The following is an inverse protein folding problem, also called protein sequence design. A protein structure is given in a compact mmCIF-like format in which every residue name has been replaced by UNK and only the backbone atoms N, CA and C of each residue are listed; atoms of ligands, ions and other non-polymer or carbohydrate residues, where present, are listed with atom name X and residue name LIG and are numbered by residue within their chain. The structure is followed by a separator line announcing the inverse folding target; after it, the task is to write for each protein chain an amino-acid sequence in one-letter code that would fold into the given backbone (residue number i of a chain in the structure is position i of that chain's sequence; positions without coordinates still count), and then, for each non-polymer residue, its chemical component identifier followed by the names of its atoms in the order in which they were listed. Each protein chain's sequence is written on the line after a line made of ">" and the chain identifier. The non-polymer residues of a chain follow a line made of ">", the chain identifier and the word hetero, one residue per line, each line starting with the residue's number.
data_IF_812357429662
#
_entry.id   IF_812357429662
#
_cell.length_a   1.000
_cell.length_b   1.000
_cell.length_c   1.000
_cell.angle_alpha   90.00
_cell.angle_beta   90.00
_cell.angle_gamma   90.00
#
_symmetry.space_group_name_H-M   'P 1'
#
loop_
_entity.id
_entity.type
_entity.pdbx_description
1 polymer ?
#
# COMPACT_ATOMS: atom_id res chain seq x y z
N UNK A 1 -7.69 8.04 23.33
CA UNK A 1 -8.09 8.31 22.25
C UNK A 1 -7.31 7.14 21.18
N UNK A 2 -6.68 5.69 22.06
CA UNK A 2 -6.16 4.69 21.55
C UNK A 2 -6.50 3.59 20.72
N UNK A 3 -7.40 3.10 20.81
CA UNK A 3 -7.63 2.40 20.21
C UNK A 3 -7.80 1.86 18.58
N UNK A 4 -8.01 2.87 18.02
CA UNK A 4 -8.34 2.60 16.49
C UNK A 4 -7.25 2.92 15.36
N UNK A 5 -5.86 3.10 16.51
CA UNK A 5 -4.53 3.12 15.60
C UNK A 5 -3.88 1.62 15.72
N UNK A 6 -4.13 1.05 16.69
CA UNK A 6 -4.01 -0.33 16.84
C UNK A 6 -4.59 -1.27 16.30
N UNK A 7 -5.97 -1.19 16.26
CA UNK A 7 -6.70 -1.73 15.04
C UNK A 7 -6.26 -1.56 13.80
N UNK A 8 -6.07 -0.25 13.09
CA UNK A 8 -5.94 0.00 11.56
C UNK A 8 -4.24 -0.44 11.68
N UNK A 9 -3.56 -0.53 12.30
CA UNK A 9 -1.98 -1.48 12.36
C UNK A 9 -1.99 -2.67 12.04
N UNK A 10 -2.63 -3.16 12.96
CA UNK A 10 -3.01 -4.95 12.92
C UNK A 10 -3.71 -5.06 11.80
N UNK A 11 -4.17 -4.98 10.90
CA UNK A 11 -5.03 -4.76 9.66
C UNK A 11 -3.78 -4.29 8.66
N UNK A 12 -3.47 -3.39 8.45
CA UNK A 12 -2.02 -3.45 7.45
C UNK A 12 -1.24 -4.35 7.57
N UNK A 13 -0.90 -4.99 8.74
CA UNK A 13 0.26 -5.96 8.99
C UNK A 13 -0.56 -7.24 8.34
N UNK A 14 -1.56 -7.27 8.81
CA UNK A 14 -2.62 -8.61 7.93
C UNK A 14 -2.71 -8.29 6.21
N UNK A 15 -2.70 -7.19 5.79
CA UNK A 15 -2.54 -7.04 4.66
C UNK A 15 -1.42 -7.64 4.04
N UNK A 16 0.14 -7.27 4.74
CA UNK A 16 1.05 -7.32 4.20
C UNK A 16 1.10 -8.88 4.24
N UNK A 17 0.99 -9.48 4.92
CA UNK A 17 1.10 -10.89 5.56
C UNK A 17 0.25 -11.44 4.53
N UNK A 18 -0.72 -11.60 4.53
CA UNK A 18 -1.73 -12.02 3.37
C UNK A 18 -1.34 -11.66 1.92
N UNK A 19 -0.52 -10.60 1.63
CA UNK A 19 0.20 -10.48 0.10
C UNK A 19 1.54 -11.00 0.07
N UNK A 20 2.30 -11.08 0.56
CA UNK A 20 3.23 -11.84 1.32
C UNK A 20 3.01 -13.38 0.57
N UNK A 21 2.20 -14.32 1.58
CA UNK A 21 1.45 -15.57 1.13
C UNK A 21 1.17 -15.39 -0.02
N UNK A 22 0.32 -15.14 -0.59
CA UNK A 22 -0.66 -14.77 -1.94
C UNK A 22 0.59 -14.90 -3.29
N UNK A 23 1.68 -13.84 -2.79
CA UNK A 23 2.74 -13.80 -3.97
C UNK A 23 3.52 -14.59 -3.45
N UNK A 24 4.10 -15.90 -2.37
CA UNK A 24 4.62 -17.00 -2.47
C UNK A 24 3.96 -18.24 -3.55
N UNK A 25 2.74 -18.17 -3.17
CA UNK A 25 1.96 -19.02 -3.69
C UNK A 25 2.06 -18.55 -5.54
N UNK A 26 1.57 -17.70 -5.80
CA UNK A 26 2.06 -17.07 -7.34
C UNK A 26 2.95 -17.25 -8.02
N UNK A 27 4.22 -16.99 -7.12
CA UNK A 27 5.23 -17.36 -7.98
C UNK A 27 5.91 -18.84 -7.29
N UNK A 28 5.25 -19.32 -6.76
CA UNK A 28 6.11 -20.76 -6.84
C UNK A 28 6.11 -21.80 -8.33
N UNK A 29 5.19 -21.74 -9.17
CA UNK A 29 5.10 -21.88 -10.38
C UNK A 29 6.29 -21.29 -11.10
N UNK A 30 7.02 -19.78 -10.96
CA UNK A 30 8.28 -19.39 -11.74
C UNK A 30 9.44 -19.98 -11.63
N UNK A 31 9.84 -20.36 -12.88
CA UNK A 31 11.20 -21.29 -12.99
C UNK A 31 12.80 -20.20 -12.21
N UNK A 32 12.74 -19.79 -11.01
CA UNK A 32 13.39 -18.59 -10.17
C UNK A 32 13.66 -19.72 -9.01
N UNK A 33 14.80 -19.49 -8.10
CA UNK A 33 15.44 -19.88 -6.90
C UNK A 33 14.41 -19.14 -6.18
N UNK A 34 14.45 -19.58 -4.97
CA UNK A 34 13.73 -18.82 -3.90
C UNK A 34 14.25 -17.24 -3.29
N UNK A 35 15.73 -17.52 -3.40
CA UNK A 35 16.24 -15.98 -3.28
C UNK A 35 15.85 -14.77 -4.17
N UNK A 36 15.91 -15.24 -5.62
CA UNK A 36 15.56 -13.81 -6.74
C UNK A 36 14.04 -13.79 -6.56
N UNK A 37 13.30 -14.57 -6.14
CA UNK A 37 11.75 -14.39 -5.54
C UNK A 37 11.86 -13.40 -4.55
N UNK A 38 12.47 -13.86 -3.41
CA UNK A 38 12.35 -12.86 -1.98
C UNK A 38 13.21 -11.40 -2.96
N UNK A 39 14.00 -11.41 -3.72
CA UNK A 39 15.24 -10.46 -4.07
C UNK A 39 13.78 -9.33 -4.59
N UNK A 40 12.92 -10.23 -5.93
CA UNK A 40 12.23 -9.69 -6.35
C UNK A 40 11.04 -8.68 -5.52
N UNK A 41 10.46 -9.55 -4.76
CA UNK A 41 9.51 -9.28 -3.44
C UNK A 41 9.72 -8.00 -2.54
N UNK A 42 10.91 -8.48 -2.24
CA UNK A 42 11.83 -7.06 -1.08
C UNK A 42 11.83 -6.09 -2.18
N UNK A 43 12.26 -5.41 -3.36
CA UNK A 43 12.62 -4.05 -4.24
C UNK A 43 11.33 -3.95 -4.80
N UNK A 44 10.23 -4.86 -4.73
CA UNK A 44 8.57 -4.06 -5.30
C UNK A 44 8.48 -3.48 -3.71
N UNK A 45 8.65 -4.29 -2.36
CA UNK A 45 8.03 -3.24 -1.42
C UNK A 45 8.94 -2.11 -0.97
N UNK A 46 10.38 -2.12 -1.43
CA UNK A 46 10.84 -1.04 -1.02
C UNK A 46 10.79 0.04 -1.81
N UNK A 47 11.06 -0.69 -3.25
CA UNK A 47 10.07 0.95 -4.85
C UNK A 47 8.80 1.35 -4.23
N UNK A 48 8.10 0.85 -3.88
CA UNK A 48 6.93 1.06 -3.04
C UNK A 48 6.52 1.91 -2.02
N UNK A 49 7.29 1.71 -1.25
CA UNK A 49 7.53 2.71 0.10
C UNK A 49 7.97 3.76 -0.33
N UNK A 50 9.17 3.91 -1.35
CA UNK A 50 10.00 5.02 -1.75
C UNK A 50 8.60 5.83 -2.23
N UNK A 51 8.30 5.31 -3.14
CA UNK A 51 7.46 5.93 -4.19
C UNK A 51 6.00 6.25 -3.84
N UNK A 52 6.03 5.57 -3.02
CA UNK A 52 4.54 6.15 -1.97
C UNK A 52 4.99 7.46 -1.62
N UNK A 53 6.01 7.48 -1.07
CA UNK A 53 6.58 8.64 -0.37
C UNK A 53 7.27 9.74 -0.92
N UNK A 54 7.39 9.69 -2.38
CA UNK A 54 8.15 10.46 -2.66
C UNK A 54 7.47 11.89 -3.14
N UNK A 55 6.38 11.82 -3.37
CA UNK A 55 5.59 13.40 -3.59
C UNK A 55 5.84 14.16 -2.73
N UNK A 56 5.28 13.39 -1.11
CA UNK A 56 5.59 14.43 -0.19
C UNK A 56 6.60 15.38 0.25
N UNK A 57 7.50 13.97 0.09
CA UNK A 57 8.95 14.37 0.39
C UNK A 57 9.55 15.74 -0.24
N UNK A 58 8.93 15.47 -1.98
CA UNK A 58 9.16 17.15 -3.23
C UNK A 58 8.44 17.99 -2.69
N UNK A 59 7.64 17.84 -2.14
CA UNK A 59 6.31 18.70 -1.78
C UNK A 59 6.98 19.67 -0.61
N UNK A 60 8.18 19.08 0.28
CA UNK A 60 8.34 19.90 1.50
C UNK A 60 9.89 20.01 1.15
N UNK A 61 10.24 20.91 0.51
CA UNK A 61 11.56 21.28 0.31
C UNK A 61 12.21 21.43 1.74
N UNK A 62 11.60 22.32 2.63
CA UNK A 62 12.34 22.15 4.13
C UNK A 62 12.38 21.33 4.68
N UNK A 63 10.88 19.97 4.71
CA UNK A 63 11.25 18.65 5.30
C UNK A 63 12.40 17.91 4.75
N UNK A 64 12.58 17.77 3.74
CA UNK A 64 13.69 17.11 2.76
C UNK A 64 14.88 17.29 3.23
N UNK A 65 15.16 18.75 3.91
CA UNK A 65 16.62 18.79 3.85
C UNK A 65 17.23 18.97 4.79
N UNK A 66 16.00 18.55 6.03
CA UNK A 66 16.03 17.94 7.77
C UNK A 66 15.92 16.85 7.76
N UNK A 67 15.39 15.94 6.73
CA UNK A 67 14.93 14.47 6.73
C UNK A 67 13.80 14.26 7.36
N UNK A 68 13.28 15.25 7.76
CA UNK A 68 11.42 15.12 8.48
C UNK A 68 10.83 14.66 7.72
N UNK A 69 10.16 15.16 6.65
CA UNK A 69 9.47 14.41 5.18
C UNK A 69 9.34 13.09 5.15
N UNK A 70 10.88 12.25 5.67
CA UNK A 70 10.81 10.95 5.01
C UNK A 70 10.00 10.33 6.36
N UNK A 71 9.40 10.61 7.88
CA UNK A 71 8.85 10.91 9.03
C UNK A 71 7.13 11.56 9.06
N UNK A 72 7.37 12.31 7.97
CA UNK A 72 5.69 12.78 7.89
C UNK A 72 4.55 12.03 7.47
N UNK A 73 3.51 12.51 7.77
CA UNK A 73 2.21 11.92 7.55
C UNK A 73 2.04 12.21 5.86
N UNK A 74 1.67 11.40 5.62
CA UNK A 74 1.04 11.62 4.05
C UNK A 74 1.61 10.30 3.09
N UNK A 75 1.01 8.79 2.41
CA UNK A 75 1.44 8.15 1.41
C UNK A 75 0.54 8.29 0.40
N UNK A 76 0.86 7.99 -1.61
CA UNK A 76 -0.58 8.45 -2.11
C UNK A 76 0.66 6.73 -2.67
N UNK A 77 -1.11 5.59 -2.79
CA UNK A 77 -1.32 4.87 -3.46
C UNK A 77 -0.53 4.73 -4.88
N UNK A 78 -0.88 5.47 -5.74
CA UNK A 78 -0.69 5.41 -7.21
C UNK A 78 0.88 5.92 -7.58
N UNK A 79 1.75 6.65 -6.76
CA UNK A 79 3.38 6.62 -6.60
C UNK A 79 3.85 5.32 -5.74
N UNK A 80 3.10 4.62 -5.15
CA UNK A 80 3.38 3.50 -4.40
C UNK A 80 3.53 2.04 -5.29
N UNK A 81 2.07 2.04 -5.94
CA UNK A 81 2.43 0.72 -7.34
C UNK A 81 3.83 1.28 -8.33
N UNK A 82 3.39 2.67 -9.15
CA UNK A 82 4.63 2.69 -10.00
C UNK A 82 6.11 2.45 -9.44
N UNK A 83 5.98 3.44 -8.12
CA UNK A 83 7.81 2.96 -7.63
C UNK A 83 7.87 1.15 -7.45
N UNK A 84 6.72 0.32 -6.88
CA UNK A 84 6.79 -0.76 -6.43
C UNK A 84 7.71 -1.50 -7.84
N UNK A 85 6.83 -1.34 -9.15
CA UNK A 85 7.16 -1.49 -10.51
C UNK A 85 8.62 -1.42 -11.28
N UNK A 86 9.20 -0.20 -10.86
CA UNK A 86 10.20 0.00 -10.92
C UNK A 86 11.22 -0.89 -10.22
N UNK A 87 10.51 -0.70 -8.63
CA UNK A 87 11.88 -1.42 -7.95
C UNK A 87 12.03 -3.11 -8.59
N UNK A 88 10.85 -3.90 -9.15
CA UNK A 88 11.15 -5.13 -9.22
C UNK A 88 11.84 -5.10 -11.01
N UNK A 89 11.19 -4.24 -11.91
CA UNK A 89 12.15 -4.41 -13.19
C UNK A 89 13.82 -3.84 -12.93
N UNK A 90 14.19 -3.04 -11.40
CA UNK A 90 15.62 -2.67 -11.71
C UNK A 90 16.19 -4.06 -10.98
N UNK A 91 15.53 -4.61 -10.16
CA UNK A 91 16.81 -5.94 -9.40
C UNK A 91 16.12 -7.18 -10.32
N UNK A 92 15.25 -7.42 -11.32
CA UNK A 92 15.04 -8.20 -12.37
C UNK A 92 16.03 -7.54 -13.67
N UNK A 93 16.73 -6.45 -14.01
CA UNK A 93 17.50 -5.45 -14.71
C UNK A 93 19.21 -6.27 -14.36
N UNK A 94 19.22 -6.15 -12.58
CA UNK A 94 20.30 -6.64 -12.36
C UNK A 94 20.54 -7.88 -11.80
N UNK A 95 19.81 -8.65 -12.03
CA UNK A 95 20.16 -9.98 -11.65
C UNK A 95 19.76 -10.61 -13.07
N UNK A 96 19.80 -10.42 -13.92
CA UNK A 96 19.64 -10.66 -15.63
C UNK A 96 18.15 -11.76 -15.92
N UNK A 97 16.88 -11.15 -14.80
CA UNK A 97 15.71 -12.03 -14.70
C UNK A 97 14.67 -11.56 -15.91
N UNK A 98 14.49 -12.63 -17.05
CA UNK A 98 13.56 -12.40 -18.14
C UNK A 98 12.84 -13.15 -17.94
N UNK A 99 12.20 -13.74 -16.68
CA UNK A 99 10.73 -14.46 -16.36
C UNK A 99 10.07 -12.78 -16.70
N UNK A 100 8.63 -13.44 -16.99
CA UNK A 100 7.89 -12.40 -17.07
C UNK A 100 7.27 -12.97 -15.25
N UNK A 101 7.29 -11.49 -14.64
CA UNK A 101 6.71 -11.89 -12.88
C UNK A 101 5.28 -10.70 -12.75
N UNK A 102 4.81 -9.99 -13.94
CA UNK A 102 3.56 -8.94 -13.66
C UNK A 102 2.30 -9.33 -12.95
N UNK A 103 1.91 -10.32 -13.63
CA UNK A 103 0.67 -11.29 -13.36
C UNK A 103 0.81 -11.99 -11.95
N UNK A 104 1.78 -12.25 -11.19
CA UNK A 104 1.86 -12.73 -10.19
C UNK A 104 1.40 -11.53 -8.82
N UNK A 105 2.05 -10.51 -9.18
CA UNK A 105 1.37 -9.38 -8.38
C UNK A 105 -0.02 -8.56 -8.23
N UNK A 106 -0.80 -9.21 -9.66
CA UNK A 106 -1.82 -8.14 -9.67
C UNK A 106 -2.78 -8.19 -8.71
N UNK A 107 -3.00 -10.03 -7.84
CA UNK A 107 -3.90 -10.66 -7.25
C UNK A 107 -3.53 -10.05 -6.13
N UNK A 108 -2.58 -10.08 -5.43
CA UNK A 108 -1.93 -9.86 -4.08
C UNK A 108 -1.93 -8.47 -3.63
N UNK A 109 -1.45 -7.88 -5.37
CA UNK A 109 -1.72 -6.37 -4.83
C UNK A 109 -3.20 -6.00 -4.37
N UNK A 110 -4.03 -6.53 -5.43
CA UNK A 110 -5.44 -5.96 -5.64
C UNK A 110 -6.10 -6.57 -3.72
N UNK A 111 -5.83 -7.77 -3.03
CA UNK A 111 -6.07 -8.14 -1.94
C UNK A 111 -5.43 -7.49 -0.48
N UNK A 112 -4.22 -6.64 -1.12
CA UNK A 112 -3.82 -5.87 -0.01
C UNK A 112 -4.20 -4.33 0.03
N UNK A 113 -4.87 -3.81 -1.08
CA UNK A 113 -5.71 -2.91 -1.68
C UNK A 113 -6.74 -2.95 -0.76
N UNK A 114 -7.69 -4.25 -0.92
CA UNK A 114 -9.47 -4.25 -0.57
C UNK A 114 -9.09 -4.43 1.07
N UNK A 115 -7.94 -5.03 1.77
CA UNK A 115 -7.64 -4.94 2.94
C UNK A 115 -7.76 -3.56 3.82
N UNK A 116 -6.50 -2.97 2.87
CA UNK A 116 -6.46 -1.55 3.20
C UNK A 116 -7.61 -1.00 2.98
N UNK A 117 -8.73 -1.01 2.33
CA UNK A 117 -9.90 0.31 2.21
C UNK A 117 -10.75 -0.73 3.63
N UNK A 118 -10.56 -1.63 3.98
CA UNK A 118 -11.23 -1.74 5.16
C UNK A 118 -10.82 -1.34 6.20
N UNK A 119 -9.54 -1.35 6.33
CA UNK A 119 -8.93 -0.76 7.90
C UNK A 119 -9.40 0.90 7.57
N UNK A 120 -8.72 1.60 6.54
CA UNK A 120 -9.42 3.19 6.34
C UNK A 120 -10.98 3.34 6.68
N UNK A 121 -11.88 2.19 6.69
CA UNK A 121 -12.94 2.05 6.59
C UNK A 121 -13.37 2.02 8.49
N UNK A 122 -12.76 1.36 8.82
CA UNK A 122 -12.73 1.51 10.81
C UNK A 122 -12.03 3.00 10.65
N UNK A 123 -11.04 2.92 10.34
CA UNK A 123 -10.00 4.22 10.84
C UNK A 123 -10.76 5.33 10.56
N UNK A 124 -12.12 5.60 9.82
CA UNK A 124 -12.97 6.44 9.60
C UNK A 124 -12.46 7.43 8.63
N UNK A 125 -11.48 7.25 8.11
CA UNK A 125 -10.06 8.80 7.89
C UNK A 125 -10.56 8.74 6.21
N UNK A 126 -10.95 7.80 5.48
CA UNK A 126 -11.77 7.63 3.82
C UNK A 126 -13.13 7.82 3.74
N UNK A 127 -13.89 8.68 3.65
CA UNK A 127 -14.93 8.93 3.57
C UNK A 127 -15.58 9.16 2.13
N UNK A 128 -16.74 8.84 2.17
CA UNK A 128 -17.17 9.51 0.77
C UNK A 128 -17.84 10.63 0.82
N UNK A 129 -18.49 10.78 -0.74
CA UNK A 129 -19.50 12.32 -0.36
C UNK A 129 -20.10 12.08 0.42
N UNK A 130 -21.03 12.90 1.22
CA UNK A 130 -22.78 12.91 1.95
C UNK A 130 -23.60 12.52 1.04
N UNK A 131 -24.71 11.61 1.95
CA UNK A 131 -25.84 10.85 0.90
C UNK A 131 -26.62 10.56 2.32
N UNK A 132 -28.03 10.67 1.22
CA UNK A 132 -29.38 10.30 2.45
C UNK A 132 -30.13 8.88 2.24
N UNK A 133 -28.96 8.27 1.71
CA UNK A 133 -28.97 6.61 1.13
C UNK A 133 -29.29 5.39 2.02
N UNK A 134 -30.09 4.54 2.49
CA UNK A 134 -29.74 3.74 4.02
C UNK A 134 -28.33 3.27 4.16
N UNK A 135 -27.48 3.02 3.52
CA UNK A 135 -26.02 2.32 3.60
C UNK A 135 -25.25 3.66 4.02
N UNK A 136 -25.72 4.80 3.51
CA UNK A 136 -24.97 5.79 4.72
C UNK A 136 -24.05 6.09 6.10
N UNK A 137 -22.63 6.04 6.55
CA UNK A 137 -22.28 5.20 7.42
C UNK A 137 -21.86 7.09 7.82
N UNK A 138 -22.06 7.75 9.38
CA UNK A 138 -21.32 8.42 9.79
C UNK A 138 -19.71 8.13 10.83
N UNK A 139 -18.57 8.97 10.00
CA UNK A 139 -17.23 8.47 10.38
C UNK A 139 -16.88 9.53 11.17
N UNK A 140 -16.29 8.81 12.13
CA UNK A 140 -16.26 10.34 13.71
C UNK A 140 -14.73 11.22 13.11
N UNK A 141 -14.03 10.82 11.78
CA UNK A 141 -13.15 11.79 11.21
C UNK A 141 -14.13 12.83 10.46
N UNK A 142 -15.12 12.57 10.06
CA UNK A 142 -16.03 13.78 9.34
C UNK A 142 -16.08 15.05 10.06
N UNK A 143 -15.80 16.45 9.59
CA UNK A 143 -16.20 17.37 9.95
C UNK A 143 -17.62 17.93 10.11
N UNK A 144 -18.08 16.69 9.34
CA UNK A 144 -19.87 16.89 9.89
C UNK A 144 -20.34 15.75 10.11
N UNK A 145 -21.53 15.88 11.33
CA UNK A 145 -22.20 14.71 11.59
C UNK A 145 -23.36 14.14 10.61
N UNK A 146 -23.16 14.47 9.46
CA UNK A 146 -23.46 13.62 7.72
C UNK A 146 -23.14 12.34 7.52
N UNK A 147 -24.40 11.40 7.80
CA UNK A 147 -24.17 10.05 6.73
C UNK A 147 -23.49 10.27 5.39
N UNK A 148 -22.54 9.63 5.28
CA UNK A 148 -21.47 9.70 4.01
C UNK A 148 -21.35 8.06 3.52
N UNK A 149 -21.08 7.96 2.20
CA UNK A 149 -21.04 6.62 1.25
C UNK A 149 -19.67 6.33 1.64
N UNK A 150 -19.55 5.07 2.17
CA UNK A 150 -18.56 3.90 2.61
C UNK A 150 -17.37 3.81 1.57
N UNK A 151 -16.13 4.00 1.50
CA UNK A 151 -15.17 3.97 0.62
C UNK A 151 -13.68 2.92 0.63
#
# INVERSE_FOLDING_TARGET
>A
MPPIRLTYSLLMIAALVACSLMLRRSQARLPLPAWQKLAIGLAAFCGAMIGAKLPFVLSDWEGLRSGSAWLSDGKTIMCGIVGGYFGVEIIKWALEIRVKTGDTFAAPVAIAVAIGRVACFHGGCCYGTPTSLPWGCQFPLAPDDLPRHPT
#
